data_IF_068557216935
#
_entry.id   IF_068557216935
#
_cell.length_a   1.000
_cell.length_b   1.000
_cell.length_c   1.000
_cell.angle_alpha   90.00
_cell.angle_beta   90.00
_cell.angle_gamma   90.00
#
_symmetry.space_group_name_H-M   'P 1'
#
loop_
_entity.id
_entity.type
_entity.pdbx_description
1 polymer ?
#
# COMPACT_ATOMS: atom_id res chain seq x y z
N UNK A 1 21.07 8.34 -19.28
CA UNK A 1 20.72 9.08 -17.87
C UNK A 1 19.83 8.89 -17.84
N UNK A 2 18.56 9.57 -17.75
CA UNK A 2 17.25 9.63 -17.34
C UNK A 2 17.03 8.31 -16.60
N UNK A 3 17.09 7.32 -17.70
CA UNK A 3 16.57 5.76 -17.38
C UNK A 3 17.71 5.54 -16.09
N UNK A 4 18.67 5.60 -15.98
CA UNK A 4 19.65 5.20 -14.81
C UNK A 4 19.36 5.88 -13.46
N UNK A 5 19.01 7.11 -13.41
CA UNK A 5 18.75 7.90 -12.80
C UNK A 5 17.08 7.36 -12.27
N UNK A 6 16.17 7.27 -12.81
CA UNK A 6 14.85 6.55 -12.72
C UNK A 6 15.06 5.36 -11.87
N UNK A 7 15.81 4.46 -12.24
CA UNK A 7 16.55 2.96 -12.41
C UNK A 7 16.90 3.21 -10.66
N UNK A 8 17.72 3.94 -10.16
CA UNK A 8 18.64 4.41 -8.96
C UNK A 8 17.18 4.68 -8.35
N UNK A 9 16.35 5.98 -8.36
CA UNK A 9 15.18 6.14 -7.57
C UNK A 9 14.68 5.33 -6.97
N UNK A 10 13.88 3.97 -8.05
CA UNK A 10 13.20 2.80 -7.94
C UNK A 10 14.17 2.12 -6.83
N UNK A 11 15.50 1.91 -7.19
CA UNK A 11 16.18 0.84 -6.11
C UNK A 11 16.11 1.86 -4.66
N UNK A 12 16.11 3.08 -4.49
CA UNK A 12 16.07 3.66 -2.74
C UNK A 12 14.90 3.81 -2.21
N UNK A 13 14.11 4.39 -3.22
CA UNK A 13 12.39 4.66 -2.84
C UNK A 13 11.36 3.19 -2.43
N UNK A 14 11.67 1.72 -3.50
CA UNK A 14 11.06 0.73 -3.05
C UNK A 14 12.06 -0.66 -2.83
N UNK A 15 13.33 -1.20 -3.87
CA UNK A 15 13.42 -2.37 -3.44
C UNK A 15 14.13 -2.07 -2.13
N UNK A 16 15.08 -0.99 -1.90
CA UNK A 16 16.06 -1.21 -0.72
C UNK A 16 14.94 -0.95 0.71
N UNK A 17 13.81 -0.10 0.64
CA UNK A 17 12.97 -0.21 2.35
C UNK A 17 12.37 -1.68 1.80
N UNK A 18 12.16 -2.01 0.75
CA UNK A 18 11.25 -3.45 0.93
C UNK A 18 12.26 -4.69 1.47
N UNK A 19 13.34 -4.54 0.90
CA UNK A 19 13.92 -5.77 0.89
C UNK A 19 14.74 -5.51 2.54
N UNK A 20 14.82 -4.40 3.15
CA UNK A 20 15.65 -4.09 3.86
C UNK A 20 14.16 -3.98 5.50
N UNK A 21 13.13 -4.34 5.11
CA UNK A 21 11.59 -4.66 6.07
C UNK A 21 11.41 -5.87 6.16
N UNK A 22 11.62 -6.78 4.69
CA UNK A 22 11.45 -8.38 4.59
C UNK A 22 12.67 -8.67 5.32
N UNK A 23 13.93 -8.50 4.91
CA UNK A 23 15.10 -8.97 6.20
C UNK A 23 14.80 -8.56 7.95
N UNK A 24 14.63 -7.31 8.15
CA UNK A 24 14.77 -7.37 9.60
C UNK A 24 13.28 -8.06 9.91
N UNK A 25 12.28 -8.05 9.32
CA UNK A 25 11.04 -8.73 10.09
C UNK A 25 11.32 -10.52 9.71
N UNK A 26 12.07 -10.79 9.27
CA UNK A 26 12.71 -12.50 9.23
C UNK A 26 13.94 -12.40 10.37
N UNK A 27 14.40 -11.76 10.41
CA UNK A 27 15.45 -12.10 11.59
C UNK A 27 15.57 -11.12 12.83
N UNK A 28 14.56 -10.51 13.11
CA UNK A 28 13.97 -10.00 14.51
C UNK A 28 12.92 -11.08 15.41
N UNK A 29 13.68 -11.51 16.13
CA UNK A 29 13.27 -12.46 17.13
C UNK A 29 11.82 -11.78 18.26
N UNK A 30 12.23 -10.50 18.74
CA UNK A 30 11.27 -10.07 19.90
C UNK A 30 9.92 -9.54 19.47
N UNK A 31 9.79 -9.82 18.35
CA UNK A 31 8.55 -8.96 18.19
C UNK A 31 8.54 -7.34 17.77
N UNK A 32 7.69 -6.94 17.48
CA UNK A 32 7.01 -5.11 17.82
C UNK A 32 6.22 -4.37 18.94
N UNK A 33 6.38 -3.41 19.47
CA UNK A 33 5.57 -3.07 20.50
C UNK A 33 4.42 -2.76 19.99
N UNK A 34 3.35 -2.35 20.63
CA UNK A 34 2.11 -1.46 19.96
C UNK A 34 2.59 -0.09 19.76
N UNK A 35 3.45 0.73 20.41
CA UNK A 35 3.85 2.12 20.14
C UNK A 35 4.73 2.05 18.75
N UNK A 36 5.75 1.49 18.83
CA UNK A 36 6.32 1.25 17.51
C UNK A 36 5.51 0.99 15.98
N UNK A 37 4.40 0.14 15.94
CA UNK A 37 3.52 0.00 15.24
C UNK A 37 2.77 1.48 15.03
N UNK A 38 2.97 1.97 15.77
CA UNK A 38 2.45 3.43 15.67
C UNK A 38 3.48 4.24 14.76
N UNK A 39 4.65 4.44 15.86
CA UNK A 39 5.70 5.30 15.36
C UNK A 39 5.90 4.64 13.66
N UNK A 40 6.65 3.84 13.60
CA UNK A 40 7.33 3.02 12.30
C UNK A 40 6.13 3.24 11.10
N UNK A 41 5.09 3.35 10.66
CA UNK A 41 4.42 3.77 9.71
C UNK A 41 4.35 5.08 9.38
N UNK A 42 4.27 5.70 10.50
CA UNK A 42 4.20 7.57 10.56
C UNK A 42 5.80 7.94 10.37
N UNK A 43 6.95 7.32 11.02
CA UNK A 43 7.93 7.70 10.43
C UNK A 43 8.17 7.48 8.89
N UNK A 44 8.81 6.06 8.71
CA UNK A 44 8.75 5.44 7.65
C UNK A 44 7.64 5.91 6.41
N UNK A 45 6.58 5.77 6.46
CA UNK A 45 6.08 6.32 5.74
C UNK A 45 5.67 7.85 5.12
N UNK A 46 5.15 8.19 6.38
CA UNK A 46 5.55 9.99 6.17
C UNK A 46 6.65 10.95 5.69
N UNK A 47 8.06 10.00 6.43
CA UNK A 47 8.92 10.68 5.82
C UNK A 47 9.53 10.32 4.65
N UNK A 48 8.88 8.94 3.46
CA UNK A 48 9.29 8.52 2.95
C UNK A 48 8.29 8.65 1.50
N UNK A 49 7.34 9.59 1.97
CA UNK A 49 6.42 10.83 1.21
C UNK A 49 7.44 12.11 0.91
N UNK A 50 7.73 12.85 1.89
CA UNK A 50 8.77 13.82 2.05
C UNK A 50 9.92 13.36 1.03
N UNK A 51 10.55 12.49 1.13
CA UNK A 51 11.77 11.83 0.36
C UNK A 51 11.57 11.34 -1.14
N UNK A 52 10.31 11.13 -1.41
CA UNK A 52 10.09 10.72 -2.78
C UNK A 52 9.69 12.42 -3.38
N UNK A 53 9.06 12.88 -2.79
CA UNK A 53 8.61 14.46 -3.43
C UNK A 53 9.81 15.22 -3.51
N UNK A 54 10.75 15.38 -2.79
CA UNK A 54 12.40 15.40 -2.73
C UNK A 54 13.33 14.96 -4.27
N UNK A 55 13.21 13.55 -4.10
CA UNK A 55 13.79 13.00 -5.31
C UNK A 55 12.94 13.41 -6.83
N UNK A 56 11.56 13.46 -6.75
CA UNK A 56 11.04 13.29 -8.11
C UNK A 56 11.46 14.91 -8.37
N UNK A 57 10.76 15.97 -7.20
CA UNK A 57 10.74 17.29 -7.88
C UNK A 57 12.57 17.77 -8.25
N UNK A 58 13.54 17.26 -7.31
CA UNK A 58 15.12 18.02 -7.29
C UNK A 58 15.95 16.87 -8.63
N UNK A 59 15.66 15.50 -7.77
CA UNK A 59 16.84 14.60 -8.54
C UNK A 59 16.03 14.61 -9.93
N UNK A 60 15.18 13.68 -10.16
CA UNK A 60 14.53 13.27 -11.53
C UNK A 60 13.80 15.01 -12.28
N UNK A 61 13.93 15.68 -11.79
CA UNK A 61 13.32 17.15 -12.27
C UNK A 61 11.81 17.34 -12.87
N UNK A 62 11.16 16.02 -12.27
CA UNK A 62 10.03 15.86 -12.79
C UNK A 62 8.42 16.37 -11.85
N UNK A 63 7.46 16.20 -13.05
CA UNK A 63 6.52 17.18 -12.24
C UNK A 63 5.86 15.86 -11.27
N UNK A 64 5.24 16.87 -9.84
CA UNK A 64 4.23 16.03 -9.13
C UNK A 64 3.26 15.76 -9.50
N UNK A 65 2.51 16.69 -10.26
CA UNK A 65 1.35 16.13 -11.01
C UNK A 65 0.43 14.75 -11.71
N UNK A 66 1.93 14.50 -11.73
CA UNK A 66 2.45 13.00 -12.78
C UNK A 66 1.39 12.04 -11.91
N UNK A 67 1.37 12.31 -10.69
CA UNK A 67 0.60 11.88 -9.09
C UNK A 67 -0.86 11.14 -9.59
N UNK A 68 -1.59 12.70 -9.70
CA UNK A 68 -3.05 13.09 -9.86
C UNK A 68 -3.15 13.57 -11.19
N UNK A 69 -2.91 13.49 -12.42
CA UNK A 69 -2.43 13.79 -14.00
C UNK A 69 -3.56 13.83 -14.14
N UNK A 70 -5.00 12.60 -13.89
CA UNK A 70 -6.23 12.56 -14.30
C UNK A 70 -7.51 13.50 -14.33
N UNK A 71 -8.47 14.18 -15.20
CA UNK A 71 -9.61 14.59 -14.74
C UNK A 71 -10.35 13.95 -13.99
N UNK A 72 -10.93 15.13 -13.19
CA UNK A 72 -12.12 14.29 -12.30
C UNK A 72 -11.74 15.41 -11.14
N UNK A 73 -13.53 15.15 -10.52
CA UNK A 73 -13.90 16.22 -9.48
C UNK A 73 -13.71 15.65 -8.09
N UNK A 74 -13.38 16.70 -7.08
CA UNK A 74 -12.96 15.69 -5.66
C UNK A 74 -14.53 14.40 -5.19
N UNK A 75 -16.11 15.19 -5.73
CA UNK A 75 -17.28 14.18 -5.44
C UNK A 75 -16.91 12.67 -6.61
N UNK A 76 -16.42 12.47 -7.49
CA UNK A 76 -16.19 11.94 -8.22
C UNK A 76 -14.72 10.63 -7.87
N UNK A 77 -13.82 11.22 -7.35
CA UNK A 77 -12.88 10.42 -6.31
C UNK A 77 -13.35 9.84 -4.93
N UNK A 78 -14.77 9.96 -4.56
CA UNK A 78 -14.93 9.28 -3.30
C UNK A 78 -16.21 8.68 -4.16
N UNK A 79 -16.96 8.73 -4.72
CA UNK A 79 -17.35 7.88 -5.43
C UNK A 79 -16.51 6.73 -6.14
N UNK A 80 -15.80 6.66 -6.86
CA UNK A 80 -14.78 5.89 -7.00
C UNK A 80 -14.06 5.32 -6.24
N UNK A 81 -13.45 5.53 -4.70
CA UNK A 81 -12.88 5.15 -3.07
C UNK A 81 -14.04 4.23 -3.10
N UNK A 82 -15.25 4.59 -3.15
CA UNK A 82 -16.07 3.60 -2.27
C UNK A 82 -16.78 2.33 -3.25
N UNK A 83 -16.39 2.59 -4.80
CA UNK A 83 -17.03 1.49 -5.62
C UNK A 83 -15.19 0.42 -5.61
N UNK A 84 -14.30 1.23 -5.67
CA UNK A 84 -12.96 -0.04 -5.22
C UNK A 84 -12.83 -0.36 -3.54
N UNK A 85 -13.13 0.00 -3.09
CA UNK A 85 -13.67 -0.54 -1.33
C UNK A 85 -14.30 -2.05 -2.08
N UNK A 86 -15.30 -1.64 -2.17
CA UNK A 86 -16.38 -2.94 -2.79
C UNK A 86 -16.14 -3.78 -3.65
N UNK A 87 -15.18 -3.61 -4.01
CA UNK A 87 -14.50 -4.59 -5.35
C UNK A 87 -12.95 -4.91 -4.19
N UNK A 88 -12.78 -4.67 -3.38
CA UNK A 88 -11.91 -5.29 -2.45
C UNK A 88 -12.41 -5.98 -1.50
N UNK A 89 -13.42 -5.66 -0.57
CA UNK A 89 -14.25 -6.49 -0.13
C UNK A 89 -14.89 -7.99 -0.99
N UNK A 90 -15.15 -8.03 -2.28
CA UNK A 90 -15.56 -9.07 -3.12
C UNK A 90 -14.07 -9.71 -2.95
N UNK A 91 -13.18 -9.06 -3.72
CA UNK A 91 -12.15 -10.35 -3.91
C UNK A 91 -11.56 -11.13 -2.39
N UNK A 92 -11.76 -9.74 -1.34
CA UNK A 92 -11.28 -10.88 -0.43
C UNK A 92 -11.83 -12.13 0.03
N UNK A 93 -13.48 -12.07 -0.23
CA UNK A 93 -13.80 -13.04 -0.29
C UNK A 93 -14.12 -14.05 -1.12
N UNK A 94 -13.83 -13.43 -2.07
CA UNK A 94 -13.64 -14.67 -3.64
C UNK A 94 -12.07 -15.21 -3.34
N UNK A 95 -11.42 -14.86 -3.11
CA UNK A 95 -10.11 -15.01 -2.84
C UNK A 95 -9.85 -15.88 -1.63
N UNK A 96 -10.74 -15.28 -0.33
CA UNK A 96 -10.64 -16.56 0.74
C UNK A 96 -11.58 -17.94 0.66
N UNK A 97 -12.80 -17.87 -0.33
CA UNK A 97 -13.59 -19.23 -0.80
C UNK A 97 -12.47 -19.44 -1.26
N UNK A 98 -11.68 -19.48 -2.44
CA UNK A 98 -10.84 -20.07 -3.80
C UNK A 98 -9.04 -20.70 -3.39
N UNK A 99 -8.79 -19.32 -2.75
CA UNK A 99 -7.28 -19.88 -2.09
C UNK A 99 -6.56 -19.90 -1.04
N UNK A 100 -7.86 -20.04 0.04
CA UNK A 100 -7.29 -20.63 1.49
C UNK A 100 -6.76 -21.89 1.80
N UNK A 101 -7.07 -22.81 0.39
CA UNK A 101 -7.13 -24.13 0.80
C UNK A 101 -5.48 -24.27 0.11
N UNK A 102 -5.12 -23.67 -0.71
CA UNK A 102 -3.73 -23.64 -1.85
C UNK A 102 -2.93 -23.03 -0.90
N UNK A 103 -2.95 -22.15 -0.24
CA UNK A 103 -1.93 -21.09 0.23
C UNK A 103 -1.97 -21.05 1.73
N UNK A 104 -0.76 -20.67 2.35
CA UNK A 104 -0.57 -20.40 3.53
C UNK A 104 -1.01 -19.13 4.35
N UNK A 105 -1.40 -18.59 4.86
CA UNK A 105 -1.97 -17.44 6.15
C UNK A 105 -1.12 -17.61 7.15
N UNK A 106 -0.13 -16.40 7.67
CA UNK A 106 0.77 -15.80 8.78
C UNK A 106 -0.22 -15.07 9.34
N UNK A 107 -1.13 -14.72 10.53
CA UNK A 107 -1.20 -14.33 11.60
C UNK A 107 -0.24 -13.42 11.90
N UNK A 108 -0.69 -12.00 12.29
CA UNK A 108 0.41 -11.19 12.82
C UNK A 108 -0.59 -10.62 14.38
N UNK A 109 0.29 -11.43 15.02
CA UNK A 109 0.01 -11.11 16.45
C UNK A 109 -0.15 -10.42 16.91
N UNK A 110 1.12 -9.35 16.47
CA UNK A 110 1.27 -8.28 16.98
C UNK A 110 0.50 -7.11 16.75
N UNK A 111 0.13 -7.06 15.54
CA UNK A 111 -1.28 -6.21 14.88
C UNK A 111 -2.31 -6.72 15.87
N UNK A 112 -2.64 -7.86 16.26
CA UNK A 112 -3.48 -8.33 16.65
C UNK A 112 -3.48 -7.52 18.39
N UNK A 113 -2.28 -7.67 19.04
CA UNK A 113 -2.04 -6.78 20.57
C UNK A 113 -2.33 -5.70 20.26
N UNK A 114 -1.58 -4.57 19.11
CA UNK A 114 -2.01 -3.43 19.20
C UNK A 114 -3.61 -3.13 19.27
N UNK A 115 -4.66 -4.11 17.88
CA UNK A 115 -5.98 -4.01 18.11
C UNK A 115 -6.66 -4.18 19.70
N UNK A 116 -6.08 -5.03 20.32
CA UNK A 116 -6.53 -5.39 21.63
C UNK A 116 -5.79 -3.92 22.83
N UNK A 117 -4.95 -3.34 22.48
CA UNK A 117 -4.81 -2.47 22.55
C UNK A 117 -5.43 -1.00 22.46
N UNK A 118 -5.65 -0.96 21.28
CA UNK A 118 -6.68 0.12 20.71
C UNK A 118 -8.53 0.36 21.50
N UNK A 119 -8.70 -1.20 22.00
CA UNK A 119 -10.05 -1.15 22.62
C UNK A 119 -9.95 -0.66 24.20
N UNK A 120 -8.67 -0.46 24.79
CA UNK A 120 -8.17 0.11 26.07
C UNK A 120 -8.07 1.69 26.36
N UNK A 121 -7.29 2.08 25.11
CA UNK A 121 -6.52 2.96 25.14
C UNK A 121 -7.30 3.87 23.76
N UNK A 122 -7.89 5.03 24.09
CA UNK A 122 -8.44 5.70 23.02
C UNK A 122 -7.40 6.50 22.18
N UNK A 123 -6.36 7.21 22.83
CA UNK A 123 -5.35 7.64 22.27
C UNK A 123 -4.86 7.02 20.87
N UNK A 124 -4.32 5.36 21.11
CA UNK A 124 -3.53 4.64 20.46
C UNK A 124 -4.88 4.89 18.78
N UNK A 125 -5.95 4.35 19.60
CA UNK A 125 -6.94 4.53 18.47
C UNK A 125 -7.71 5.62 17.42
N UNK A 126 -7.38 6.41 17.86
CA UNK A 126 -7.08 8.20 17.25
C UNK A 126 -5.74 7.71 16.10
N UNK A 127 -4.73 7.92 17.11
CA UNK A 127 -3.22 8.00 16.23
C UNK A 127 -3.63 7.11 15.67
N UNK A 128 -4.18 5.67 15.31
CA UNK A 128 -3.98 4.72 14.31
C UNK A 128 -4.97 5.10 13.23
N UNK A 129 -6.42 5.22 13.29
CA UNK A 129 -7.11 5.37 12.47
C UNK A 129 -7.42 6.88 11.87
N UNK A 130 -6.41 7.94 12.46
CA UNK A 130 -6.51 9.14 11.75
C UNK A 130 -4.94 9.36 11.01
N UNK A 131 -3.61 9.64 11.71
CA UNK A 131 -2.75 9.84 10.44
C UNK A 131 -1.53 8.68 10.12
N UNK A 132 -1.79 7.36 11.03
CA UNK A 132 -1.25 5.96 10.73
C UNK A 132 -2.07 5.58 9.40
N UNK A 133 -3.03 5.27 9.47
CA UNK A 133 -3.56 4.81 8.56
C UNK A 133 -3.72 5.20 7.27
N UNK A 134 -4.16 7.24 7.21
CA UNK A 134 -4.24 7.68 6.10
C UNK A 134 -2.78 7.90 5.48
N UNK A 135 -1.90 8.67 6.55
CA UNK A 135 -0.72 9.27 6.05
C UNK A 135 0.69 7.83 6.11
N UNK A 136 0.74 7.13 6.89
CA UNK A 136 1.89 5.91 6.87
C UNK A 136 1.31 4.95 6.38
N UNK A 137 0.40 4.59 5.89
CA UNK A 137 0.24 3.34 5.42
C UNK A 137 -0.35 4.06 3.78
N UNK A 138 -1.87 4.18 3.85
CA UNK A 138 -2.88 4.21 2.85
C UNK A 138 -1.89 5.01 1.17
N UNK A 139 -1.56 6.45 2.36
CA UNK A 139 -0.80 7.63 1.17
C UNK A 139 0.24 7.13 0.15
N UNK A 140 1.00 7.14 2.09
CA UNK A 140 2.64 6.28 1.37
C UNK A 140 2.73 4.88 0.58
N UNK A 141 1.88 4.21 0.31
CA UNK A 141 1.84 2.92 -0.02
C UNK A 141 1.50 3.28 -1.81
N UNK A 142 0.66 3.90 -2.06
CA UNK A 142 -0.13 4.20 -3.00
C UNK A 142 0.26 5.45 -3.88
N UNK A 143 1.04 5.99 -3.23
CA UNK A 143 2.24 6.76 -3.85
C UNK A 143 3.46 6.36 -4.20
N UNK A 144 3.97 5.47 -3.52
CA UNK A 144 4.92 4.39 -4.33
C UNK A 144 4.76 3.38 -5.37
N UNK A 145 3.38 3.16 -5.31
CA UNK A 145 2.71 2.18 -6.31
C UNK A 145 2.52 2.99 -7.59
N UNK A 146 2.11 4.39 -7.51
CA UNK A 146 1.72 5.00 -8.60
C UNK A 146 3.50 5.72 -9.18
N UNK A 147 4.19 5.61 -7.99
CA UNK A 147 5.69 5.95 -8.70
C UNK A 147 6.46 5.21 -9.18
N UNK A 148 6.15 3.58 -9.40
CA UNK A 148 6.68 2.73 -9.70
C UNK A 148 6.23 2.51 -11.26
N UNK A 149 4.62 2.74 -11.37
CA UNK A 149 3.56 2.11 -12.49
C UNK A 149 4.63 3.97 -13.22
N UNK A 150 4.39 5.24 -13.09
CA UNK A 150 5.29 6.57 -13.69
C UNK A 150 6.07 6.51 -13.87
N UNK A 151 7.15 5.85 -13.04
CA UNK A 151 8.66 5.98 -13.51
C UNK A 151 8.92 4.50 -15.17
N UNK A 152 7.96 3.95 -14.68
CA UNK A 152 8.54 2.62 -15.69
C UNK A 152 7.88 2.55 -17.21
N UNK A 153 6.66 2.93 -17.21
CA UNK A 153 5.71 3.53 -18.17
C UNK A 153 6.49 4.38 -18.87
N UNK A 154 7.68 5.52 -18.67
CA UNK A 154 8.39 6.10 -19.36
C UNK A 154 9.51 6.00 -19.99
N UNK A 155 9.51 4.26 -20.05
CA UNK A 155 10.36 3.24 -20.97
C UNK A 155 9.97 3.12 -22.10
N UNK A 156 8.51 2.87 -22.03
CA UNK A 156 8.24 2.51 -23.79
C UNK A 156 6.41 2.48 -23.45
N UNK A 157 6.20 3.50 -24.80
CA UNK A 157 4.94 3.67 -24.92
C UNK A 157 4.08 2.23 -25.51
N UNK A 158 4.69 1.28 -25.76
CA UNK A 158 4.17 -0.06 -26.15
C UNK A 158 3.09 -0.66 -24.91
N UNK A 159 1.62 -1.14 -25.20
CA UNK A 159 0.61 -1.54 -24.93
C UNK A 159 1.53 -2.86 -24.07
N UNK A 160 1.92 -3.40 -24.30
CA UNK A 160 1.83 -4.77 -23.73
C UNK A 160 3.33 -4.06 -22.64
N UNK A 161 4.37 -2.89 -23.03
CA UNK A 161 4.99 -3.02 -21.87
C UNK A 161 4.02 -2.16 -20.74
N UNK A 162 3.23 -1.64 -21.00
CA UNK A 162 2.37 -0.54 -19.81
C UNK A 162 1.54 -2.04 -18.95
N UNK A 163 1.11 -2.70 -19.38
CA UNK A 163 0.94 -4.26 -18.76
C UNK A 163 1.43 -4.85 -18.25
N UNK A 164 3.10 -4.93 -18.51
CA UNK A 164 4.35 -5.56 -18.11
C UNK A 164 4.25 -4.87 -16.99
N UNK A 165 4.31 -3.69 -16.84
CA UNK A 165 4.99 -2.56 -15.68
C UNK A 165 3.48 -2.80 -14.27
N UNK A 166 2.07 -3.18 -14.55
CA UNK A 166 1.27 -3.13 -14.03
C UNK A 166 1.24 -4.60 -13.13
N UNK A 167 1.98 -5.62 -14.05
CA UNK A 167 2.16 -6.89 -13.39
C UNK A 167 3.43 -6.77 -12.52
N UNK A 168 4.78 -6.56 -13.03
CA UNK A 168 6.00 -6.11 -12.07
C UNK A 168 4.94 -5.33 -10.47
N UNK A 169 4.90 -3.97 -11.18
CA UNK A 169 3.92 -3.26 -9.70
C UNK A 169 3.59 -3.95 -8.87
N UNK A 170 2.44 -5.16 -9.09
CA UNK A 170 1.60 -5.99 -8.26
C UNK A 170 2.46 -6.87 -7.89
N UNK A 171 3.45 -7.49 -8.22
CA UNK A 171 4.14 -8.53 -7.43
C UNK A 171 5.15 -7.68 -6.96
N UNK A 172 5.49 -7.14 -6.79
CA UNK A 172 6.69 -6.10 -6.33
C UNK A 172 5.65 -5.69 -4.81
N UNK A 173 4.62 -4.97 -5.08
CA UNK A 173 3.65 -4.82 -3.84
C UNK A 173 3.41 -6.30 -3.32
N UNK A 174 2.83 -7.52 -3.82
CA UNK A 174 2.51 -8.34 -2.74
C UNK A 174 3.50 -9.11 -2.19
N UNK A 175 5.03 -9.14 -2.99
CA UNK A 175 6.10 -9.50 -2.29
C UNK A 175 6.58 -8.66 -0.91
N UNK A 176 6.24 -7.49 -0.75
CA UNK A 176 6.78 -6.41 0.06
C UNK A 176 5.75 -7.05 1.30
N UNK A 177 4.47 -8.01 1.07
CA UNK A 177 3.81 -8.22 2.21
C UNK A 177 3.90 -10.30 2.34
N UNK A 178 5.50 -10.24 2.34
CA UNK A 178 5.91 -11.57 2.50
C UNK A 178 5.78 -11.98 4.03
N UNK A 179 5.69 -11.39 5.02
CA UNK A 179 5.15 -11.60 6.21
C UNK A 179 3.75 -12.38 6.66
N UNK A 180 3.18 -11.82 5.73
CA UNK A 180 1.44 -12.78 5.85
C UNK A 180 1.10 -13.74 5.08
N UNK A 181 2.71 -14.28 4.21
CA UNK A 181 2.61 -15.91 4.16
C UNK A 181 2.31 -15.82 2.62
N UNK A 182 2.11 -17.02 1.70
CA UNK A 182 1.95 -17.30 0.42
C UNK A 182 0.72 -16.79 0.20
N UNK A 183 -0.47 -16.22 1.14
CA UNK A 183 -1.44 -15.93 0.90
C UNK A 183 -2.15 -14.45 0.31
N UNK A 184 -0.74 -13.91 1.71
CA UNK A 184 -0.90 -12.06 1.86
C UNK A 184 -0.41 -11.79 0.44
N UNK A 185 0.87 -12.42 0.44
CA UNK A 185 1.61 -12.23 -0.96
C UNK A 185 0.60 -12.12 -2.57
N UNK A 186 -0.05 -13.22 -2.50
CA UNK A 186 -0.95 -13.60 -3.79
C UNK A 186 -2.19 -12.48 -3.88
N UNK A 187 -3.18 -12.84 -2.61
CA UNK A 187 -4.02 -12.29 -2.45
C UNK A 187 -3.73 -10.29 -2.69
N UNK A 188 -2.83 -9.54 -1.90
CA UNK A 188 -2.95 -8.30 -1.97
C UNK A 188 -2.26 -7.77 -3.52
N UNK A 189 -1.39 -9.01 -4.02
CA UNK A 189 -0.59 -9.07 -5.39
C UNK A 189 -2.02 -8.55 -6.34
N UNK A 190 -3.32 -9.35 -6.04
CA UNK A 190 -3.93 -9.38 -7.15
C UNK A 190 -5.28 -8.09 -6.79
N UNK A 191 -5.48 -7.68 -5.43
CA UNK A 191 -6.13 -6.23 -5.49
C UNK A 191 -4.64 -5.13 -5.96
N UNK A 192 -3.51 -5.42 -6.16
CA UNK A 192 -2.63 -4.27 -6.36
C UNK A 192 -2.39 -4.20 -7.98
N UNK A 193 -3.19 -5.40 -8.47
CA UNK A 193 -3.23 -5.26 -10.02
C UNK A 193 -4.64 -4.29 -10.71
N UNK A 194 -6.02 -4.47 -9.41
CA UNK A 194 -6.80 -3.70 -9.96
C UNK A 194 -6.68 -2.21 -9.59
N UNK A 195 -5.63 -2.11 -8.18
CA UNK A 195 -5.40 -0.69 -8.18
C UNK A 195 -4.54 0.30 -9.32
N UNK A 196 -3.79 -0.46 -9.77
CA UNK A 196 -2.71 -0.41 -11.19
C UNK A 196 -3.19 -0.11 -12.48
N UNK A 197 -4.49 -0.83 -12.53
CA UNK A 197 -5.14 -0.90 -13.93
C UNK A 197 -6.57 0.65 -13.49
N UNK A 198 -6.94 0.54 -12.38
CA UNK A 198 -7.72 1.30 -12.07
C UNK A 198 -6.62 2.85 -12.32
N UNK A 199 -5.56 3.30 -11.98
CA UNK A 199 -4.89 3.99 -12.05
C UNK A 199 -4.92 4.46 -13.49
N UNK A 200 -4.20 3.11 -14.40
CA UNK A 200 -3.55 3.69 -15.64
C UNK A 200 -4.61 3.89 -16.15
N UNK A 201 -6.29 3.74 -16.25
CA UNK A 201 -7.45 4.33 -16.90
C UNK A 201 -7.47 5.76 -16.86
N UNK A 202 -7.77 6.21 -15.13
CA UNK A 202 -7.64 7.35 -14.49
C UNK A 202 -7.03 8.18 -14.07
N UNK A 203 -5.52 8.26 -13.81
CA UNK A 203 -4.08 8.72 -13.15
C UNK A 203 -5.14 9.42 -12.27
N UNK A 204 -5.64 8.96 -11.33
CA UNK A 204 -6.41 9.43 -10.09
C UNK A 204 -5.93 8.77 -9.35
N UNK A 205 -4.89 10.19 -8.33
CA UNK A 205 -4.67 9.26 -6.75
C UNK A 205 -5.10 9.05 -5.15
N UNK A 206 -6.37 9.92 -5.26
CA UNK A 206 -6.99 10.00 -4.04
C UNK A 206 -8.35 8.99 -4.11
N UNK A 207 -8.60 8.32 -5.22
CA UNK A 207 -9.62 7.27 -5.22
C UNK A 207 -9.35 5.80 -4.22
N UNK A 208 -7.59 5.25 -4.79
CA UNK A 208 -7.08 4.80 -4.34
C UNK A 208 -6.82 4.60 -2.96
N UNK A 209 -5.96 6.44 -2.88
CA UNK A 209 -6.43 6.65 -0.49
C UNK A 209 -7.18 6.02 -0.16
N UNK A 210 -8.84 6.58 -0.57
CA UNK A 210 -9.66 6.35 -0.12
C UNK A 210 -10.09 4.56 0.48
N UNK A 211 -9.74 4.12 -1.50
CA UNK A 211 -10.24 2.56 -1.15
C UNK A 211 -9.54 1.87 -0.46
N UNK A 212 -7.98 2.03 -0.31
CA UNK A 212 -7.43 1.41 0.90
C UNK A 212 -7.60 1.93 2.17
N UNK A 213 -7.70 2.88 2.69
CA UNK A 213 -8.04 3.65 4.30
C UNK A 213 -9.57 2.87 4.52
N UNK A 214 -10.50 2.95 3.56
CA UNK A 214 -11.49 1.80 4.08
C UNK A 214 -11.83 0.52 4.08
N UNK A 215 -10.79 -0.37 3.08
CA UNK A 215 -10.69 -1.28 3.40
C UNK A 215 -10.19 -1.69 4.62
N UNK A 216 -8.57 -1.06 4.79
CA UNK A 216 -8.45 -1.63 5.91
C UNK A 216 -8.92 -1.22 7.19
N UNK A 217 -9.49 0.23 7.68
CA UNK A 217 -10.02 0.38 8.51
C UNK A 217 -11.13 -0.18 8.90
N UNK A 218 -12.09 -0.76 7.89
CA UNK A 218 -13.38 -1.35 7.85
C UNK A 218 -12.78 -3.13 8.72
N UNK A 219 -11.97 -3.66 8.35
CA UNK A 219 -11.42 -4.93 8.90
C UNK A 219 -10.54 -4.92 10.37
N UNK A 220 -10.35 -3.53 10.46
CA UNK A 220 -9.81 -3.06 11.96
C UNK A 220 -10.89 -2.72 12.50
N UNK A 221 -11.88 -2.22 12.09
CA UNK A 221 -13.13 -2.12 12.81
C UNK A 221 -14.13 -3.05 13.49
N UNK A 222 -14.13 -4.13 12.73
CA UNK A 222 -15.25 -5.09 12.61
C UNK A 222 -14.38 -5.97 13.79
N UNK A 223 -13.26 -6.14 13.22
CA UNK A 223 -12.09 -7.05 14.38
C UNK A 223 -12.19 -5.80 15.84
N UNK A 224 -12.38 -4.82 15.62
CA UNK A 224 -12.33 -4.46 17.35
C UNK A 224 -13.30 -4.37 17.58
N UNK A 225 -14.71 -4.35 17.34
CA UNK A 225 -15.78 -4.61 17.56
C UNK A 225 -16.23 -5.93 18.01
N UNK A 226 -15.81 -6.89 17.27
CA UNK A 226 -16.23 -8.28 16.96
C UNK A 226 -15.53 -9.42 17.98
N UNK A 227 -14.29 -9.58 18.60
CA UNK A 227 -13.49 -10.28 18.62
C UNK A 227 -13.79 -10.10 20.24
N UNK A 228 -13.55 -11.76 20.65
CA UNK A 228 -14.26 -11.83 22.92
C UNK A 228 -13.43 -10.80 23.22
N UNK A 229 -13.91 -10.79 24.03
CA UNK A 229 -13.36 -10.15 25.29
C UNK A 229 -12.56 -11.25 26.26
#
# INVERSE_FOLDING_TARGET
MKTIKTLFTLSIMVLIPFGSMIWIRTHQSSGFASIELILYPLLFGGLSIAFLFSLKKYFLKENLSDFNSGKGKWSSDILWGLALTAIYFILFYVERLTLSNWLSFKPNMEMLGLMLDMRTNLILLILWFGPVLWLGIALYEELIRVFILTSLWKFSNQKIWTLTVIIIASTIIGLAHWSQGSYGIVTIGIKSSVACFFFYKYKRLLPLIIAHVLYDGIQVAILLITYPR
#
